data_IF_296272659328
#
_entry.id   IF_296272659328
#
_cell.length_a   1.000
_cell.length_b   1.000
_cell.length_c   1.000
_cell.angle_alpha   90.00
_cell.angle_beta   90.00
_cell.angle_gamma   90.00
#
_symmetry.space_group_name_H-M   'P 1'
#
loop_
_entity.id
_entity.type
_entity.pdbx_description
1 polymer ?
#
# COMPACT_ATOMS: atom_id res chain seq x y z
N UNK A 1 27.64 16.37 2.65
CA UNK A 1 26.21 16.40 2.47
C UNK A 1 26.23 16.09 0.77
N UNK A 2 27.49 15.31 -0.41
CA UNK A 2 27.41 14.73 -1.04
C UNK A 2 27.28 12.89 -0.59
N UNK A 3 28.06 12.49 0.24
CA UNK A 3 28.08 11.50 1.20
C UNK A 3 26.58 11.15 1.44
N UNK A 4 25.75 12.05 1.79
CA UNK A 4 24.28 11.84 2.28
C UNK A 4 23.47 11.53 1.06
N UNK A 5 23.63 12.38 -0.08
CA UNK A 5 22.93 12.18 -1.14
C UNK A 5 23.40 10.83 -1.90
N UNK A 6 24.51 10.36 -1.90
CA UNK A 6 24.88 9.37 -2.47
C UNK A 6 24.44 7.92 -1.99
N UNK A 7 24.19 8.39 -0.60
CA UNK A 7 23.79 7.33 0.62
C UNK A 7 22.21 7.04 0.18
N UNK A 8 21.48 8.04 0.32
CA UNK A 8 20.27 8.12 -0.28
C UNK A 8 19.84 6.94 -1.68
N UNK A 9 20.44 7.85 -2.59
CA UNK A 9 20.37 7.22 -3.95
C UNK A 9 20.64 5.71 -3.78
N UNK A 10 21.85 5.21 -3.14
CA UNK A 10 22.31 3.77 -3.34
C UNK A 10 21.33 2.59 -2.33
N UNK A 11 20.71 3.35 -1.25
CA UNK A 11 19.81 2.32 -0.66
C UNK A 11 18.44 2.44 -1.60
N UNK A 12 17.78 3.37 -2.42
CA UNK A 12 16.72 3.35 -3.42
C UNK A 12 17.17 2.79 -4.06
N UNK A 13 18.62 2.25 -4.86
CA UNK A 13 19.38 1.19 -5.84
C UNK A 13 19.00 0.01 -5.47
N UNK A 14 19.69 -0.24 -4.01
CA UNK A 14 19.72 -1.02 -3.42
C UNK A 14 18.03 -1.71 -3.43
N UNK A 15 17.09 -1.19 -2.54
CA UNK A 15 16.03 -1.90 -2.27
C UNK A 15 15.47 -1.83 -4.05
N UNK A 16 15.41 -1.46 -4.95
CA UNK A 16 14.68 -1.44 -6.75
C UNK A 16 15.27 -2.69 -6.66
N UNK A 17 16.79 -3.01 -6.29
CA UNK A 17 17.43 -4.70 -6.91
C UNK A 17 16.73 -5.62 -6.23
N UNK A 18 16.48 -5.43 -5.05
CA UNK A 18 15.46 -6.08 -4.07
C UNK A 18 13.87 -6.28 -4.44
N UNK A 19 13.40 -5.41 -4.59
CA UNK A 19 12.15 -5.60 -5.30
C UNK A 19 12.19 -6.54 -6.67
N UNK A 20 12.99 -6.21 -7.58
CA UNK A 20 12.78 -7.10 -8.57
C UNK A 20 12.92 -8.82 -8.51
N UNK A 21 14.23 -9.07 -7.79
CA UNK A 21 14.11 -10.14 -7.09
C UNK A 21 12.92 -10.67 -6.54
N UNK A 22 12.54 -10.17 -5.46
CA UNK A 22 11.84 -10.72 -4.49
C UNK A 22 10.40 -11.05 -5.78
N UNK A 23 10.27 -9.98 -6.74
CA UNK A 23 9.18 -10.43 -8.10
C UNK A 23 7.58 -10.41 -7.90
N UNK A 24 7.14 -11.04 -6.75
CA UNK A 24 6.09 -10.42 -6.26
C UNK A 24 4.92 -9.39 -6.33
N UNK A 25 3.87 -9.81 -6.34
CA UNK A 25 2.84 -8.19 -7.00
C UNK A 25 3.11 -6.93 -6.23
N UNK A 26 2.91 -7.06 -5.49
CA UNK A 26 3.47 -6.14 -4.18
C UNK A 26 5.13 -5.55 -4.24
N UNK A 27 6.21 -6.11 -4.50
CA UNK A 27 7.29 -5.92 -4.96
C UNK A 27 7.21 -5.24 -6.35
N UNK A 28 6.72 -5.14 -7.41
CA UNK A 28 5.82 -4.70 -8.46
C UNK A 28 5.29 -3.46 -8.67
N UNK A 29 4.30 -3.14 -7.68
CA UNK A 29 3.79 -2.48 -7.34
C UNK A 29 4.46 -1.03 -6.76
N UNK A 30 5.25 -1.62 -5.81
CA UNK A 30 5.91 -0.68 -5.33
C UNK A 30 6.99 -0.16 -6.20
N UNK A 31 7.76 -0.90 -6.54
CA UNK A 31 8.94 -0.53 -8.20
C UNK A 31 8.40 0.39 -8.96
N UNK A 32 7.30 -0.04 -9.46
CA UNK A 32 7.04 0.47 -11.03
C UNK A 32 6.24 2.40 -10.20
N UNK A 33 5.77 2.30 -9.07
CA UNK A 33 5.42 3.50 -8.36
C UNK A 33 6.77 4.65 -7.62
N UNK A 34 7.80 4.15 -7.97
CA UNK A 34 9.29 4.59 -7.44
C UNK A 34 8.87 4.78 -6.40
N UNK A 35 8.19 3.94 -5.26
CA UNK A 35 8.36 3.92 -3.41
C UNK A 35 10.20 3.45 -3.14
N UNK A 36 10.19 4.10 -2.10
CA UNK A 36 11.44 3.67 -1.29
C UNK A 36 11.38 3.04 -0.58
N UNK A 37 12.23 2.50 0.23
CA UNK A 37 12.02 1.64 1.10
C UNK A 37 11.56 2.31 2.53
N UNK A 38 12.33 3.64 2.57
CA UNK A 38 11.18 4.30 3.87
C UNK A 38 9.58 4.23 4.07
N UNK A 39 9.48 4.42 2.87
CA UNK A 39 7.81 4.93 2.08
C UNK A 39 7.36 3.70 2.19
N UNK A 40 7.74 2.65 2.06
CA UNK A 40 7.13 1.15 1.86
C UNK A 40 6.94 0.62 3.59
N UNK A 41 8.13 1.16 4.32
CA UNK A 41 7.99 0.69 5.48
C UNK A 41 6.71 1.44 6.16
N UNK A 42 6.57 2.49 5.85
CA UNK A 42 5.64 3.76 6.09
C UNK A 42 3.77 3.49 5.69
N UNK A 43 4.16 3.03 4.60
CA UNK A 43 3.24 1.88 3.75
C UNK A 43 2.53 0.48 4.66
N UNK A 44 3.43 0.15 5.36
CA UNK A 44 3.16 -0.75 6.31
C UNK A 44 2.50 -0.73 7.46
N UNK A 45 3.37 0.69 8.04
CA UNK A 45 2.65 1.24 9.40
C UNK A 45 1.50 2.09 9.40
N UNK A 46 0.81 2.23 8.45
CA UNK A 46 -0.51 2.77 8.16
C UNK A 46 -1.20 1.82 8.06
N UNK A 47 -1.24 0.43 7.34
CA UNK A 47 -1.85 -0.63 7.15
C UNK A 47 -2.00 -1.19 8.48
N UNK A 48 -0.90 -1.55 9.16
CA UNK A 48 -0.99 -2.03 10.79
C UNK A 48 -1.34 -0.89 11.49
N UNK A 49 -1.58 0.12 11.50
CA UNK A 49 -2.66 1.55 12.44
C UNK A 49 -4.31 1.01 11.62
N UNK A 50 -4.23 0.81 10.71
CA UNK A 50 -5.66 0.38 10.39
C UNK A 50 -6.23 -1.01 10.44
N UNK A 51 -5.41 -1.66 10.82
CA UNK A 51 -5.97 -2.70 10.64
C UNK A 51 -6.52 -2.83 12.36
N UNK A 52 -5.17 -2.45 13.40
CA UNK A 52 -5.59 -2.03 14.89
C UNK A 52 -6.90 -1.29 14.95
N UNK A 53 -7.42 0.11 14.08
CA UNK A 53 -8.25 0.78 14.27
C UNK A 53 -9.66 -0.53 14.29
N UNK A 54 -9.88 -1.38 12.89
CA UNK A 54 -10.64 -1.72 12.61
C UNK A 54 -11.05 -2.87 13.73
N UNK A 55 -10.07 -3.24 14.14
CA UNK A 55 -10.15 -4.42 15.63
C UNK A 55 -10.45 -4.20 16.93
N UNK A 56 -10.56 -2.43 16.79
CA UNK A 56 -10.79 -1.42 17.76
C UNK A 56 -12.20 -1.24 17.61
N UNK A 57 -13.22 -1.72 16.84
CA UNK A 57 -14.51 -1.59 16.37
C UNK A 57 -14.91 0.16 15.92
N UNK A 58 -13.24 0.93 15.39
CA UNK A 58 -13.45 2.05 14.85
C UNK A 58 -13.94 2.14 13.46
N UNK A 59 -14.86 3.15 12.87
CA UNK A 59 -15.22 3.50 11.34
C UNK A 59 -13.54 4.09 11.02
N UNK A 60 -13.45 3.63 9.63
CA UNK A 60 -12.58 3.76 8.69
C UNK A 60 -12.83 3.80 7.52
N UNK A 61 -12.27 5.19 6.70
CA UNK A 61 -12.60 5.52 5.19
C UNK A 61 -11.18 5.58 4.50
N UNK A 62 -12.18 5.44 3.01
CA UNK A 62 -10.89 5.07 1.88
C UNK A 62 -10.24 6.38 1.82
N UNK A 63 -11.23 7.40 1.93
CA UNK A 63 -10.97 9.06 1.41
C UNK A 63 -9.40 9.24 2.98
N UNK A 64 -9.29 9.32 3.99
CA UNK A 64 -8.47 9.64 4.83
C UNK A 64 -7.22 8.36 4.73
N UNK A 65 -7.55 7.10 3.99
CA UNK A 65 -6.52 6.37 4.28
C UNK A 65 -5.50 6.60 2.77
N UNK A 66 -6.42 7.09 2.23
CA UNK A 66 -5.78 7.71 0.37
C UNK A 66 -4.82 9.23 0.98
N UNK A 67 -5.29 10.01 1.72
CA UNK A 67 -4.83 10.88 2.25
C UNK A 67 -3.25 10.65 3.08
N UNK A 68 -3.79 9.76 3.78
CA UNK A 68 -2.39 9.38 4.57
C UNK A 68 -1.27 8.92 3.53
N UNK A 69 -1.52 8.01 2.74
CA UNK A 69 -0.96 7.55 0.95
C UNK A 69 -0.13 8.43 0.83
N UNK A 70 -0.68 9.97 0.51
CA UNK A 70 -0.45 10.77 0.24
C UNK A 70 1.08 11.43 0.72
N UNK A 71 0.77 11.65 2.35
CA UNK A 71 1.66 11.84 2.82
C UNK A 71 3.13 10.92 3.41
N UNK A 72 2.72 9.76 3.14
CA UNK A 72 4.20 8.85 2.86
C UNK A 72 4.40 9.26 1.84
N UNK A 73 3.92 9.08 0.30
CA UNK A 73 4.10 9.38 -1.17
C UNK A 73 3.70 10.93 -1.80
N UNK A 74 4.46 11.89 -1.51
CA UNK A 74 3.54 13.08 -1.93
C UNK A 74 3.95 13.30 -3.54
N UNK A 75 4.57 12.20 -4.33
CA UNK A 75 5.01 12.26 -5.55
C UNK A 75 3.52 11.21 -6.40
N UNK A 76 2.73 10.96 -5.63
CA UNK A 76 1.45 9.88 -5.33
C UNK A 76 0.28 11.18 -5.52
N UNK A 77 0.66 12.32 -5.06
CA UNK A 77 -0.73 13.49 -4.82
C UNK A 77 -2.01 12.88 -6.14
N UNK A 78 -3.13 12.82 -5.35
CA UNK A 78 -3.90 12.49 -6.52
C UNK A 78 -4.12 11.32 -7.36
N UNK A 79 -3.40 10.53 -6.86
CA UNK A 79 -3.05 8.85 -7.57
C UNK A 79 -3.82 7.97 -6.60
N UNK A 80 -5.21 8.22 -7.04
CA UNK A 80 -5.94 7.16 -5.51
C UNK A 80 -5.78 5.90 -5.99
N UNK A 81 -5.93 5.81 -7.31
CA UNK A 81 -5.22 4.08 -7.57
C UNK A 81 -4.52 3.58 -7.19
N UNK A 82 -3.41 4.54 -6.66
CA UNK A 82 -1.95 3.76 -5.86
C UNK A 82 -2.59 3.64 -4.50
N UNK A 83 -3.46 4.01 -4.34
CA UNK A 83 -3.74 3.55 -2.63
C UNK A 83 -4.65 2.66 -2.82
N UNK A 84 -5.44 2.55 -3.67
CA UNK A 84 -6.33 1.07 -3.80
C UNK A 84 -6.02 -0.27 -4.29
N UNK A 85 -4.34 0.03 -5.01
CA UNK A 85 -3.71 -0.67 -5.25
C UNK A 85 -3.08 -1.24 -4.30
N UNK A 86 -2.86 -0.27 -3.68
CA UNK A 86 -1.76 -1.12 -2.05
C UNK A 86 -2.45 -1.43 -1.58
N UNK A 87 -4.13 -1.26 -0.90
CA UNK A 87 -4.96 -2.02 -0.13
C UNK A 87 -5.23 -3.38 -0.82
N UNK A 88 -5.96 -3.39 -2.10
CA UNK A 88 -6.02 -4.29 -3.20
C UNK A 88 -5.11 -5.63 -3.21
N UNK A 89 -3.99 -5.58 -3.21
CA UNK A 89 -3.07 -6.01 -3.57
C UNK A 89 -2.09 -6.61 -2.31
N UNK A 90 -2.71 -6.21 -1.07
CA UNK A 90 -2.28 -6.85 0.27
C UNK A 90 -3.01 -7.91 0.40
N UNK A 91 -4.61 -7.41 0.39
CA UNK A 91 -5.58 -8.16 0.17
C UNK A 91 -5.32 -9.70 -0.24
N UNK A 92 -4.89 -9.81 -1.95
CA UNK A 92 -4.61 -10.48 -2.97
C UNK A 92 -3.91 -11.79 -2.24
N UNK A 93 -2.89 -10.92 -0.99
CA UNK A 93 -1.80 -12.38 -0.68
C UNK A 93 -1.97 -12.66 0.75
N UNK A 94 -3.35 -12.42 0.82
CA UNK A 94 -3.78 -12.97 2.15
C UNK A 94 -2.79 -11.51 3.44
N UNK A 95 -3.02 -10.74 3.39
CA UNK A 95 -2.28 -9.92 4.56
C UNK A 95 -3.39 -8.82 4.36
N UNK A 96 -4.05 -7.94 5.25
CA UNK A 96 -4.51 -7.24 5.48
C UNK A 96 -6.05 -6.75 4.49
N UNK A 97 -6.33 -8.36 4.46
CA UNK A 97 -7.94 -8.21 3.85
C UNK A 97 -8.94 -7.73 4.40
N UNK A 98 -8.91 -7.37 5.70
CA UNK A 98 -10.11 -6.57 6.77
C UNK A 98 -9.81 -5.67 6.19
N UNK A 99 -8.40 -4.75 6.44
CA UNK A 99 -8.31 -3.21 5.81
C UNK A 99 -9.11 -3.05 4.67
N UNK A 100 -8.50 -4.22 3.38
CA UNK A 100 -9.03 -3.66 1.93
C UNK A 100 -10.63 -3.34 1.82
N UNK A 101 -10.82 -4.39 2.69
CA UNK A 101 -12.71 -5.26 2.85
C UNK A 101 -13.61 -3.81 3.44
N UNK A 102 -13.24 -3.51 4.19
CA UNK A 102 -13.74 -1.95 5.48
C UNK A 102 -13.49 -0.70 4.39
N UNK A 103 -12.16 -0.85 3.97
CA UNK A 103 -12.43 0.53 2.92
C UNK A 103 -12.95 0.69 1.75
N UNK A 104 -12.85 -0.36 0.86
CA UNK A 104 -13.28 -0.57 -0.53
C UNK A 104 -14.13 -1.43 -1.12
N UNK A 105 -14.52 -2.38 -0.06
CA UNK A 105 -15.26 -3.72 -0.38
C UNK A 105 -16.32 -3.82 -0.71
N UNK A 106 -17.22 -2.38 -0.17
CA UNK A 106 -18.91 -2.04 -0.32
C UNK A 106 -18.77 -1.12 -2.04
N UNK A 107 -17.62 -0.66 -2.37
CA UNK A 107 -17.72 0.29 -3.74
C UNK A 107 -18.28 -0.83 -4.97
N UNK A 108 -18.94 -0.31 -5.67
CA UNK A 108 -19.60 -0.64 -6.95
C UNK A 108 -18.65 -1.51 -7.94
N UNK A 109 -17.32 -0.88 -7.99
CA UNK A 109 -15.93 -1.20 -8.77
C UNK A 109 -15.28 -2.20 -8.16
N UNK A 110 -15.29 -2.85 -6.85
CA UNK A 110 -14.95 -4.07 -6.41
C UNK A 110 -16.06 -5.29 -5.69
N UNK A 111 -17.25 -5.02 -6.44
CA UNK A 111 -18.48 -5.90 -6.09
C UNK A 111 -17.88 -7.23 -6.92
N UNK A 112 -17.43 -7.53 -8.43
CA UNK A 112 -17.20 -8.78 -8.75
C UNK A 112 -15.79 -8.93 -8.15
N UNK A 113 -15.34 -8.13 -8.09
CA UNK A 113 -13.39 -8.84 -7.14
C UNK A 113 -14.24 -9.24 -5.94
N UNK A 114 -14.74 -9.23 -4.79
CA UNK A 114 -15.24 -9.38 -3.65
C UNK A 114 -15.90 -10.80 -3.84
N UNK A 115 -16.75 -10.36 -5.07
CA UNK A 115 -17.73 -12.28 -4.84
C UNK A 115 -16.81 -12.79 -5.52
N UNK A 116 -15.66 -12.93 -6.76
CA UNK A 116 -14.86 -13.73 -6.80
C UNK A 116 -13.87 -14.60 -5.64
N UNK A 117 -13.56 -13.86 -4.23
CA UNK A 117 -12.67 -13.67 -3.31
C UNK A 117 -13.90 -14.15 -2.05
N UNK A 118 -14.96 -13.88 -1.99
CA UNK A 118 -15.70 -14.68 -1.15
C UNK A 118 -15.46 -16.06 -1.13
N UNK A 119 -14.95 -16.56 -0.72
CA UNK A 119 -14.78 -18.44 -0.74
C UNK A 119 -14.93 -18.76 1.14
N UNK A 120 -16.12 -19.18 0.74
CA UNK A 120 -16.47 -20.22 2.27
C UNK A 120 -16.08 -20.29 3.71
#
# INVERSE_FOLDING_TARGET
>A
MEDKELLERLNFIEFRQRLLFENNSYSRLLFDHNITEKQSNRIYDLLDEYRNRIDNGEDVHHGSFEQSIYEIAPHKQGDYHFAEDVAQINHERGSYEEVFEQLYGDMPKFQNYMSNHKKD
#
